data_IF_165005688253
#
_entry.id   IF_165005688253
#
_cell.length_a   1.000
_cell.length_b   1.000
_cell.length_c   1.000
_cell.angle_alpha   90.00
_cell.angle_beta   90.00
_cell.angle_gamma   90.00
#
_symmetry.space_group_name_H-M   'P 1'
#
loop_
_entity.id
_entity.type
_entity.pdbx_description
1 polymer ?
#
# COMPACT_ATOMS: atom_id res chain seq x y z
N UNK A 1 6.15 -25.40 1.72
CA UNK A 1 7.35 -25.14 3.00
C UNK A 1 8.51 -24.52 2.55
N UNK A 2 8.74 -23.40 1.86
CA UNK A 2 9.45 -22.11 1.42
C UNK A 2 8.93 -20.98 2.27
N UNK A 3 9.82 -19.56 2.21
CA UNK A 3 9.32 -18.72 2.76
C UNK A 3 9.07 -18.34 1.96
N UNK A 4 8.03 -17.03 1.84
CA UNK A 4 7.40 -16.54 1.07
C UNK A 4 6.66 -14.88 1.43
N UNK A 5 6.89 -14.15 0.33
CA UNK A 5 6.49 -12.63 0.43
C UNK A 5 5.09 -13.04 -0.38
N UNK A 6 4.23 -13.39 0.41
CA UNK A 6 2.52 -12.92 -0.24
C UNK A 6 1.90 -11.62 -0.66
N UNK A 7 0.63 -11.52 -1.50
CA UNK A 7 -0.01 -10.72 -1.21
C UNK A 7 -1.43 -10.93 -1.35
N UNK A 8 -2.51 -10.19 -1.02
CA UNK A 8 -3.59 -10.17 -1.23
C UNK A 8 -4.62 -9.70 -1.91
N UNK A 9 -6.26 -9.67 -2.24
CA UNK A 9 -6.84 -8.69 -3.44
C UNK A 9 -6.98 -7.50 -2.62
N UNK A 10 -7.57 -6.80 -3.63
CA UNK A 10 -7.59 -5.53 -3.12
C UNK A 10 -9.08 -4.46 -3.52
N UNK A 11 -9.84 -4.77 -2.25
CA UNK A 11 -11.21 -4.20 -2.43
C UNK A 11 -11.28 -2.64 -1.89
N UNK A 12 -10.93 -1.47 -1.96
CA UNK A 12 -10.28 -0.10 -2.24
C UNK A 12 -11.41 0.61 -1.99
N UNK A 13 -12.19 0.48 -0.72
CA UNK A 13 -12.88 2.07 -0.59
C UNK A 13 -11.71 3.05 -0.52
N UNK A 14 -12.77 4.21 -1.22
CA UNK A 14 -12.26 5.06 -1.01
C UNK A 14 -13.17 6.46 -0.35
N UNK A 15 -13.03 7.00 0.81
CA UNK A 15 -13.92 7.73 1.87
C UNK A 15 -14.33 9.25 0.96
N UNK A 16 -14.58 9.95 1.14
CA UNK A 16 -14.89 11.26 0.87
C UNK A 16 -16.18 11.97 2.25
N UNK A 17 -15.25 12.72 3.02
CA UNK A 17 -15.70 12.97 4.15
C UNK A 17 -15.89 14.37 4.17
N UNK A 18 -17.02 15.02 5.11
CA UNK A 18 -17.67 16.06 4.54
C UNK A 18 -16.73 17.80 4.75
N UNK A 19 -15.61 17.58 5.52
CA UNK A 19 -14.69 18.40 5.64
C UNK A 19 -13.22 18.10 4.28
N UNK A 20 -13.61 17.24 3.30
CA UNK A 20 -12.82 17.08 1.78
C UNK A 20 -13.25 18.50 1.06
N UNK A 21 -11.74 18.63 0.43
CA UNK A 21 -11.88 19.10 -0.62
C UNK A 21 -12.71 17.80 -1.54
N UNK A 22 -14.04 18.00 -1.93
CA UNK A 22 -14.98 17.42 -3.08
C UNK A 22 -14.18 17.04 -3.71
N UNK A 23 -13.42 18.69 -4.59
CA UNK A 23 -13.19 18.49 -6.35
C UNK A 23 -11.99 17.68 -6.77
N UNK A 24 -10.72 17.62 -5.34
CA UNK A 24 -9.98 16.93 -5.48
C UNK A 24 -10.01 15.58 -5.21
N UNK A 25 -11.00 15.91 -4.24
CA UNK A 25 -11.55 14.34 -4.09
C UNK A 25 -12.01 13.57 -5.15
N UNK A 26 -12.68 13.47 -5.93
CA UNK A 26 -13.41 13.33 -6.92
C UNK A 26 -12.50 12.99 -8.23
N UNK A 27 -11.86 14.46 -8.39
CA UNK A 27 -10.54 14.19 -9.49
C UNK A 27 -9.86 13.03 -8.82
N UNK A 28 -8.85 13.01 -7.96
CA UNK A 28 -7.99 11.43 -7.37
C UNK A 28 -8.60 10.20 -7.62
N UNK A 29 -9.67 10.26 -6.98
CA UNK A 29 -10.60 8.83 -7.38
C UNK A 29 -11.07 8.09 -8.31
N UNK A 30 -11.57 9.52 -9.58
CA UNK A 30 -11.34 8.93 -10.95
C UNK A 30 -10.34 8.65 -11.81
N UNK A 31 -9.64 9.53 -11.15
CA UNK A 31 -8.31 9.35 -12.01
C UNK A 31 -7.15 7.84 -11.66
N UNK A 32 -7.50 7.37 -10.15
CA UNK A 32 -6.83 6.49 -9.76
C UNK A 32 -7.63 5.17 -9.92
N UNK A 33 -8.97 5.22 -10.10
CA UNK A 33 -9.39 4.04 -11.32
C UNK A 33 -9.52 3.99 -12.41
N UNK A 34 -9.54 4.85 -13.47
CA UNK A 34 -8.57 4.70 -14.54
C UNK A 34 -7.85 4.32 -14.76
N UNK A 35 -6.73 4.47 -14.17
CA UNK A 35 -5.09 4.17 -14.12
C UNK A 35 -4.86 2.45 -14.63
N UNK A 36 -4.56 2.74 -15.63
CA UNK A 36 -4.27 1.04 -16.21
C UNK A 36 -5.54 0.37 -16.19
N UNK A 37 -6.90 1.14 -16.85
CA UNK A 37 -8.63 0.45 -16.52
C UNK A 37 -8.57 -0.03 -15.24
N UNK A 38 -7.82 0.48 -14.42
CA UNK A 38 -8.31 0.00 -12.73
C UNK A 38 -7.77 -1.34 -12.30
N UNK A 39 -7.22 -1.77 -13.34
CA UNK A 39 -6.23 -3.21 -12.71
C UNK A 39 -5.59 -3.45 -11.55
N UNK A 40 -5.02 -2.11 -11.13
CA UNK A 40 -3.93 -2.52 -10.05
C UNK A 40 -4.65 -2.73 -8.88
N UNK A 41 -4.28 -3.51 -8.19
CA UNK A 41 -5.08 -4.08 -6.81
C UNK A 41 -4.73 -2.66 -5.65
N UNK A 42 -4.37 -1.55 -5.57
CA UNK A 42 -4.80 -0.29 -4.90
C UNK A 42 -5.40 0.65 -5.50
N UNK A 43 -6.52 0.33 -6.60
CA UNK A 43 -6.84 0.99 -7.11
C UNK A 43 -8.58 0.92 -6.63
N UNK A 44 -8.94 2.25 -6.51
CA UNK A 44 -9.74 1.85 -6.44
C UNK A 44 -11.40 1.20 -6.48
N UNK A 45 -11.81 0.94 -6.08
CA UNK A 45 -13.18 -0.27 -5.99
C UNK A 45 -14.94 0.75 -5.69
N UNK A 46 -14.51 1.70 -4.57
CA UNK A 46 -15.80 2.29 -4.39
C UNK A 46 -15.65 3.53 -3.54
N UNK A 47 -16.29 4.94 -3.70
CA UNK A 47 -16.64 5.80 -3.34
C UNK A 47 -17.73 5.41 -1.70
N UNK A 48 -17.36 6.47 -1.10
CA UNK A 48 -17.83 5.89 -0.11
C UNK A 48 -18.37 7.35 0.35
N UNK A 49 -19.32 8.53 0.32
CA UNK A 49 -19.57 9.70 0.77
C UNK A 49 -20.07 9.86 1.97
N UNK A 50 -19.92 10.72 2.45
CA UNK A 50 -20.76 11.53 3.65
C UNK A 50 -22.12 11.95 3.19
N UNK A 51 -23.26 11.81 3.05
CA UNK A 51 -24.24 12.48 3.11
C UNK A 51 -24.28 14.00 2.51
N UNK A 52 -23.69 14.95 3.69
CA UNK A 52 -23.68 16.38 3.06
C UNK A 52 -22.85 16.60 1.96
N UNK A 53 -21.73 15.59 1.40
CA UNK A 53 -21.01 16.09 0.30
C UNK A 53 -21.50 15.39 -1.16
N UNK A 54 -22.98 14.40 -0.59
CA UNK A 54 -23.32 13.28 -2.07
C UNK A 54 -23.39 14.82 -3.57
N UNK A 55 -24.51 15.53 -2.86
CA UNK A 55 -24.58 16.57 -4.36
C UNK A 55 -23.25 16.75 -4.99
N UNK A 56 -22.64 17.31 -4.39
CA UNK A 56 -21.29 18.11 -4.80
C UNK A 56 -20.38 16.76 -5.56
N UNK A 57 -20.79 15.79 -5.03
CA UNK A 57 -19.72 14.14 -5.34
C UNK A 57 -20.54 14.20 -7.25
N UNK A 58 -21.73 13.95 -6.94
CA UNK A 58 -22.59 13.54 -8.03
C UNK A 58 -22.29 14.67 -9.25
N UNK A 59 -22.64 16.06 -8.73
CA UNK A 59 -22.53 17.20 -9.47
C UNK A 59 -20.88 17.07 -10.66
N UNK A 60 -19.61 16.68 -9.73
CA UNK A 60 -18.27 16.83 -10.24
C UNK A 60 -17.93 15.27 -11.25
N UNK A 61 -18.72 14.14 -10.97
CA UNK A 61 -18.84 12.97 -11.78
C UNK A 61 -18.55 13.22 -13.18
N UNK A 62 -19.39 14.14 -13.98
CA UNK A 62 -19.44 14.07 -14.93
C UNK A 62 -18.09 14.98 -15.96
N UNK A 63 -17.62 15.86 -15.02
CA UNK A 63 -16.42 16.93 -15.15
C UNK A 63 -15.12 16.01 -15.38
N UNK A 64 -14.83 14.98 -14.49
CA UNK A 64 -13.86 14.14 -14.50
C UNK A 64 -14.45 12.53 -15.33
N UNK A 65 -15.29 13.14 -16.64
CA UNK A 65 -15.71 11.17 -17.56
C UNK A 65 -16.20 10.35 -16.42
N UNK A 66 -16.77 11.09 -15.04
CA UNK A 66 -17.13 9.53 -14.49
C UNK A 66 -18.54 9.35 -15.03
N UNK A 67 -19.40 8.30 -15.69
CA UNK A 67 -20.56 8.29 -15.74
C UNK A 67 -21.53 7.39 -14.97
N UNK A 68 -22.25 8.06 -13.85
CA UNK A 68 -23.29 7.83 -13.69
C UNK A 68 -24.32 7.00 -13.73
N UNK A 69 -24.31 5.28 -14.20
CA UNK A 69 -25.27 4.49 -14.53
C UNK A 69 -26.52 4.70 -13.77
N UNK A 70 -27.38 4.45 -14.39
CA UNK A 70 -28.85 4.32 -13.73
C UNK A 70 -28.95 2.52 -13.51
N UNK A 71 -30.34 2.38 -12.99
CA UNK A 71 -30.47 1.06 -11.91
C UNK A 71 -30.26 0.22 -13.39
N UNK A 72 -30.78 0.11 -14.56
CA UNK A 72 -31.07 -0.79 -15.27
C UNK A 72 -29.36 -1.57 -15.95
N UNK A 73 -29.25 0.10 -16.43
CA UNK A 73 -27.36 -0.12 -16.73
C UNK A 73 -26.90 -0.98 -14.95
N UNK A 74 -26.80 -0.63 -13.80
CA UNK A 74 -25.91 -1.43 -13.12
C UNK A 74 -26.37 -2.52 -13.16
N UNK A 75 -27.78 -3.31 -13.33
CA UNK A 75 -28.59 -4.73 -13.61
C UNK A 75 -27.74 -5.24 -14.79
N UNK A 76 -27.13 -4.82 -15.75
CA UNK A 76 -26.67 -5.71 -16.63
C UNK A 76 -25.48 -5.56 -16.97
N UNK A 77 -24.45 -4.76 -15.25
CA UNK A 77 -23.40 -4.68 -15.49
C UNK A 77 -22.97 -5.42 -14.14
N UNK A 78 -23.62 -6.06 -13.31
CA UNK A 78 -23.78 -6.95 -12.03
C UNK A 78 -23.46 -8.35 -12.89
N UNK A 79 -24.65 -8.25 -13.75
CA UNK A 79 -24.36 -9.23 -14.91
C UNK A 79 -23.46 -10.42 -15.98
N UNK A 80 -23.28 -9.12 -16.67
CA UNK A 80 -21.61 -8.90 -17.44
C UNK A 80 -20.35 -9.20 -16.17
N UNK A 81 -20.03 -8.35 -15.40
CA UNK A 81 -18.83 -7.90 -14.60
C UNK A 81 -18.89 -9.00 -13.49
N UNK A 82 -19.62 -9.31 -12.83
CA UNK A 82 -19.66 -10.25 -11.63
C UNK A 82 -20.86 -11.25 -11.64
N UNK A 83 -21.03 -11.99 -12.76
CA UNK A 83 -21.97 -13.05 -12.47
C UNK A 83 -21.74 -14.33 -11.62
N UNK A 84 -23.19 -14.23 -11.17
CA UNK A 84 -22.80 -15.31 -9.90
C UNK A 84 -21.88 -14.77 -8.79
N UNK A 85 -21.82 -13.35 -8.76
CA UNK A 85 -21.26 -12.82 -7.52
C UNK A 85 -19.77 -13.05 -7.39
N UNK A 86 -19.40 -13.17 -8.96
CA UNK A 86 -17.86 -13.79 -8.84
C UNK A 86 -17.09 -12.59 -10.21
N UNK A 87 -15.82 -12.23 -10.45
CA UNK A 87 -15.69 -11.80 -10.96
C UNK A 87 -15.40 -12.10 -12.32
N UNK A 88 -15.64 -11.94 -13.46
CA UNK A 88 -15.57 -12.42 -14.82
C UNK A 88 -14.02 -11.51 -15.17
N UNK A 89 -13.23 -12.36 -15.34
CA UNK A 89 -11.59 -12.21 -15.71
C UNK A 89 -11.44 -11.50 -17.18
N UNK A 90 -12.24 -12.03 -18.21
CA UNK A 90 -12.54 -11.82 -19.52
C UNK A 90 -12.60 -9.87 -20.04
N UNK A 91 -12.98 -9.54 -18.85
CA UNK A 91 -13.67 -7.76 -19.03
C UNK A 91 -12.22 -7.02 -17.81
N UNK A 92 -11.51 -7.88 -17.24
CA UNK A 92 -10.42 -7.19 -16.85
C UNK A 92 -9.66 -6.45 -17.70
N UNK A 93 -8.98 -5.16 -16.95
CA UNK A 93 -8.53 -4.44 -17.51
C UNK A 93 -9.23 -3.71 -18.87
N UNK A 94 -10.43 -3.89 -19.19
CA UNK A 94 -10.71 -3.35 -20.59
C UNK A 94 -11.78 -2.45 -20.21
N UNK A 95 -11.47 -0.81 -21.53
CA UNK A 95 -12.16 0.27 -21.10
C UNK A 95 -13.51 0.12 -20.94
N UNK A 96 -14.08 1.61 -19.68
CA UNK A 96 -15.42 1.72 -19.45
C UNK A 96 -16.07 1.56 -20.69
N UNK A 97 -16.24 2.32 -21.57
CA UNK A 97 -17.25 2.22 -23.09
C UNK A 97 -17.06 0.72 -23.44
N UNK A 98 -16.60 -0.36 -23.65
CA UNK A 98 -15.94 -1.29 -23.67
C UNK A 98 -16.70 -2.23 -22.67
N UNK A 99 -16.49 -2.04 -21.64
CA UNK A 99 -17.51 -2.96 -21.05
C UNK A 99 -19.15 -2.32 -20.82
N UNK A 100 -19.44 -1.69 -21.05
CA UNK A 100 -21.17 -0.97 -21.27
C UNK A 100 -21.36 -1.88 -22.60
N UNK A 101 -20.77 -1.35 -23.45
CA UNK A 101 -21.09 -2.48 -24.84
C UNK A 101 -21.51 -3.60 -24.75
N UNK A 102 -20.23 -4.19 -23.94
CA UNK A 102 -20.39 -5.80 -23.83
C UNK A 102 -21.82 -5.91 -22.46
N UNK A 103 -22.14 -5.09 -21.65
CA UNK A 103 -23.44 -5.11 -20.55
C UNK A 103 -24.64 -4.68 -21.79
N UNK A 104 -24.09 -4.65 -23.06
CA UNK A 104 -25.69 -4.01 -23.58
C UNK A 104 -26.14 -2.47 -23.55
N UNK A 105 -25.84 -1.57 -23.60
CA UNK A 105 -25.34 -0.10 -23.33
C UNK A 105 -24.47 0.86 -23.87
N UNK A 106 -24.99 2.21 -24.05
CA UNK A 106 -23.79 2.52 -24.76
C UNK A 106 -23.85 3.95 -23.96
N UNK A 107 -22.25 4.21 -23.69
CA UNK A 107 -21.92 5.70 -23.24
C UNK A 107 -20.83 6.67 -23.45
N UNK A 108 -20.91 7.40 -23.14
CA UNK A 108 -19.94 8.65 -24.71
C UNK A 108 -18.40 8.24 -24.45
N UNK A 109 -18.12 8.21 -25.43
CA UNK A 109 -16.05 7.51 -26.02
C UNK A 109 -15.37 7.91 -25.43
N UNK A 110 -15.50 8.84 -24.50
CA UNK A 110 -14.63 9.53 -23.69
C UNK A 110 -14.82 9.11 -21.96
N UNK A 111 -15.77 8.49 -21.97
CA UNK A 111 -15.72 7.85 -20.71
C UNK A 111 -14.78 7.05 -20.16
N UNK A 112 -14.12 7.53 -19.02
CA UNK A 112 -13.19 7.34 -18.29
C UNK A 112 -13.58 5.95 -17.14
N UNK A 113 -14.44 6.00 -16.42
CA UNK A 113 -15.31 5.18 -15.16
C UNK A 113 -16.62 5.23 -15.41
N UNK A 114 -17.78 4.19 -15.00
CA UNK A 114 -18.78 3.97 -14.65
C UNK A 114 -18.95 4.28 -12.70
N UNK A 115 -19.90 4.82 -12.61
CA UNK A 115 -20.08 4.74 -11.21
C UNK A 115 -21.41 4.36 -11.23
N UNK A 116 -21.81 2.87 -9.98
CA UNK A 116 -22.69 2.20 -9.67
C UNK A 116 -23.44 2.71 -8.39
N UNK A 117 -24.61 3.15 -8.12
CA UNK A 117 -24.64 3.27 -6.66
C UNK A 117 -25.37 1.92 -6.09
N UNK A 118 -24.77 1.47 -5.06
CA UNK A 118 -24.43 0.21 -4.25
C UNK A 118 -25.43 0.70 -2.66
N UNK A 119 -26.06 -0.04 -2.58
CA UNK A 119 -26.74 -0.13 -0.90
C UNK A 119 -26.13 -1.05 0.11
N UNK A 120 -25.71 -2.34 -0.28
CA UNK A 120 -25.31 -3.35 0.33
C UNK A 120 -23.88 -3.68 0.00
N UNK A 121 -23.64 -4.82 1.16
CA UNK A 121 -21.89 -5.75 0.26
C UNK A 121 -22.22 -6.70 0.51
N UNK A 122 -21.90 -7.75 -0.36
CA UNK A 122 -22.43 -9.04 -0.54
C UNK A 122 -22.00 -9.50 -2.20
N UNK A 123 -21.80 -10.51 -2.19
CA UNK A 123 -21.50 -11.02 -3.63
C UNK A 123 -22.75 -11.48 -4.27
N UNK A 124 -24.02 -11.78 -3.01
CA UNK A 124 -25.09 -12.00 -3.70
C UNK A 124 -25.91 -11.17 -3.91
N UNK A 125 -26.30 -10.15 -2.77
CA UNK A 125 -27.59 -9.11 -2.42
C UNK A 125 -26.57 -8.04 -4.04
N UNK A 126 -25.22 -7.68 -3.57
CA UNK A 126 -25.10 -6.73 -4.15
C UNK A 126 -23.84 -7.22 -5.00
N UNK A 127 -23.44 -7.50 -6.03
CA UNK A 127 -22.50 -8.00 -6.56
C UNK A 127 -21.03 -7.41 -7.13
N UNK A 128 -21.78 -5.99 -7.57
CA UNK A 128 -20.74 -4.89 -7.44
C UNK A 128 -19.83 -4.48 -6.50
N UNK A 129 -20.14 -4.73 -5.31
CA UNK A 129 -19.42 -4.30 -4.05
C UNK A 129 -18.01 -5.08 -4.19
N UNK A 130 -17.92 -6.12 -4.99
CA UNK A 130 -16.36 -7.20 -5.10
C UNK A 130 -15.38 -6.05 -5.80
N UNK A 131 -14.22 -6.45 -5.23
CA UNK A 131 -12.98 -6.36 -6.65
C UNK A 131 -13.20 -6.28 -7.63
N UNK A 132 -13.27 -5.52 -8.80
CA UNK A 132 -14.12 -5.33 -10.32
C UNK A 132 -12.69 -5.16 -10.93
N UNK A 133 -11.49 -5.15 -10.56
CA UNK A 133 -10.01 -5.02 -11.82
C UNK A 133 -10.91 -4.49 -13.10
N UNK A 134 -11.14 -3.67 -13.29
CA UNK A 134 -11.87 -3.07 -14.33
C UNK A 134 -12.47 -0.98 -13.88
N UNK A 135 -12.43 -0.08 -14.85
CA UNK A 135 -12.78 1.31 -14.42
C UNK A 135 -14.33 1.14 -14.19
N UNK A 136 -14.67 0.52 -12.64
CA UNK A 136 -16.26 0.71 -12.25
C UNK A 136 -16.04 1.08 -11.14
N UNK A 137 -17.08 2.32 -10.60
CA UNK A 137 -17.13 2.51 -9.01
C UNK A 137 -18.31 1.96 -8.78
N UNK A 138 -18.19 0.99 -7.31
CA UNK A 138 -19.52 1.34 -6.31
C UNK A 138 -19.52 2.84 -5.46
N UNK A 139 -20.47 3.33 -5.74
CA UNK A 139 -21.11 4.56 -4.83
C UNK A 139 -21.94 4.39 -3.43
N UNK A 140 -21.48 4.43 -2.38
CA UNK A 140 -22.22 4.39 -1.38
C UNK A 140 -22.20 5.56 -0.90
N UNK A 141 -23.87 5.71 -0.23
CA UNK A 141 -23.90 7.21 0.39
C UNK A 141 -24.16 6.75 2.08
N UNK A 142 -23.31 7.31 3.17
CA UNK A 142 -23.42 7.28 4.53
C UNK A 142 -24.10 8.52 5.70
N UNK A 143 -24.36 8.49 6.41
CA UNK A 143 -24.74 10.02 7.01
C UNK A 143 -23.69 9.05 8.67
N UNK A 144 -22.62 10.49 8.16
CA UNK A 144 -21.66 10.85 8.78
C UNK A 144 -20.19 9.69 9.11
N UNK A 145 -18.93 10.28 8.89
CA UNK A 145 -17.74 9.47 9.23
C UNK A 145 -18.09 7.96 10.03
N UNK A 146 -18.43 7.82 10.93
CA UNK A 146 -18.97 6.43 11.31
C UNK A 146 -19.24 5.71 10.72
N UNK A 147 -20.33 5.88 10.24
CA UNK A 147 -21.19 4.85 8.90
C UNK A 147 -20.23 4.79 8.32
N UNK A 148 -19.45 6.08 7.61
CA UNK A 148 -18.74 5.91 6.21
C UNK A 148 -17.48 4.38 6.70
N UNK A 149 -17.18 4.99 7.75
CA UNK A 149 -16.35 3.60 8.83
C UNK A 149 -16.44 2.37 8.90
N UNK A 150 -17.58 2.30 9.38
CA UNK A 150 -18.47 0.99 9.15
C UNK A 150 -18.40 0.26 7.79
N UNK A 151 -19.23 1.11 7.01
CA UNK A 151 -19.37 0.71 5.35
C UNK A 151 -17.61 0.45 4.86
N UNK A 152 -16.78 0.93 5.29
CA UNK A 152 -15.73 0.94 4.99
C UNK A 152 -14.78 -0.67 5.43
N UNK A 153 -15.40 -0.80 6.41
CA UNK A 153 -14.66 -2.80 6.94
C UNK A 153 -15.67 -3.15 6.63
N UNK A 154 -17.25 -3.40 6.09
CA UNK A 154 -17.81 -4.58 5.34
C UNK A 154 -17.10 -4.60 3.86
N UNK A 155 -16.66 -3.69 3.06
CA UNK A 155 -16.05 -3.65 2.00
C UNK A 155 -14.84 -4.27 2.16
N UNK A 156 -13.88 -3.98 3.32
CA UNK A 156 -12.73 -4.67 3.39
C UNK A 156 -12.61 -5.99 3.50
N UNK A 157 -13.47 -6.51 4.20
CA UNK A 157 -13.88 -7.64 4.72
C UNK A 157 -14.42 -9.08 3.66
N UNK A 158 -14.56 -7.82 2.68
CA UNK A 158 -15.11 -8.55 1.39
C UNK A 158 -13.87 -8.53 0.37
N UNK A 159 -12.96 -8.80 0.96
CA UNK A 159 -11.76 -9.64 -0.01
C UNK A 159 -10.47 -8.03 -0.18
N UNK A 160 -10.29 -7.42 0.81
CA UNK A 160 -9.54 -6.09 0.83
C UNK A 160 -8.74 -6.38 1.87
N UNK A 161 -9.18 -7.05 2.86
CA UNK A 161 -8.38 -7.17 4.41
C UNK A 161 -7.26 -6.98 4.40
N UNK A 162 -6.36 -5.89 4.89
CA UNK A 162 -5.19 -5.83 4.92
C UNK A 162 -4.26 -4.91 4.33
N UNK A 163 -5.65 -4.69 2.97
CA UNK A 163 -4.61 -3.92 1.61
C UNK A 163 -4.60 -2.44 1.79
N UNK A 164 -5.30 -1.64 1.20
CA UNK A 164 -5.63 -0.77 1.00
C UNK A 164 -6.77 0.32 1.46
N UNK A 165 -6.84 1.46 1.69
CA UNK A 165 -7.94 2.45 1.92
C UNK A 165 -7.91 3.92 1.82
N UNK A 166 -8.59 4.66 0.92
CA UNK A 166 -8.66 6.06 1.01
C UNK A 166 -9.44 6.82 1.83
N UNK A 167 -8.82 8.08 2.53
CA UNK A 167 -9.78 9.12 2.96
C UNK A 167 -9.60 10.19 2.47
N UNK A 168 -10.29 10.67 1.82
CA UNK A 168 -10.38 12.93 1.45
C UNK A 168 -11.17 13.11 2.61
N UNK A 169 -10.30 14.32 3.85
CA UNK A 169 -10.68 14.79 4.88
C UNK A 169 -9.38 15.57 4.88
N UNK A 170 -10.33 17.09 5.68
CA UNK A 170 -9.27 18.07 6.29
C UNK A 170 -9.20 17.80 7.75
N UNK A 171 -9.93 16.57 8.29
CA UNK A 171 -10.48 16.78 10.19
C UNK A 171 -8.99 15.40 10.14
N UNK A 172 -8.91 16.38 11.09
CA UNK A 172 -7.20 15.77 11.66
C UNK A 172 -7.63 14.08 12.53
N UNK A 173 -9.18 14.56 13.62
CA UNK A 173 -9.17 13.68 14.70
C UNK A 173 -10.01 12.52 13.50
N UNK A 174 -10.45 13.26 12.38
CA UNK A 174 -11.28 11.53 11.38
C UNK A 174 -10.26 11.06 10.84
N UNK A 175 -9.11 11.87 10.17
CA UNK A 175 -7.83 10.73 9.65
C UNK A 175 -7.47 9.62 10.77
N UNK A 176 -7.25 9.99 11.97
CA UNK A 176 -6.31 9.66 13.06
C UNK A 176 -7.40 8.27 13.75
N UNK A 177 -8.99 8.76 13.60
CA UNK A 177 -9.92 7.38 13.71
C UNK A 177 -10.01 6.47 12.98
N UNK A 178 -9.53 6.62 11.56
CA UNK A 178 -9.47 5.74 10.56
C UNK A 178 -8.26 5.22 10.64
N UNK A 179 -6.76 6.11 11.05
CA UNK A 179 -5.94 5.21 10.97
C UNK A 179 -5.84 4.09 12.29
N UNK A 180 -6.77 4.31 13.40
CA UNK A 180 -6.77 3.39 14.45
C UNK A 180 -7.25 2.21 14.30
N UNK A 181 -8.53 2.32 13.38
CA UNK A 181 -9.69 1.41 13.44
C UNK A 181 -9.81 0.54 12.32
N UNK A 182 -8.92 1.19 11.03
CA UNK A 182 -8.89 0.81 9.90
C UNK A 182 -8.69 -0.67 9.71
N UNK A 183 -8.94 -1.86 9.11
CA UNK A 183 -8.00 -3.07 8.55
C UNK A 183 -7.25 -2.75 7.30
N UNK A 184 -6.29 -2.42 7.36
CA UNK A 184 -5.66 -1.60 6.16
C UNK A 184 -4.30 -1.23 6.37
N UNK A 185 -3.43 -1.51 5.58
CA UNK A 185 -2.11 -1.05 6.09
C UNK A 185 -1.37 -0.41 5.24
N UNK A 186 -2.25 0.11 4.19
CA UNK A 186 -2.05 1.43 3.61
C UNK A 186 -3.10 2.22 3.49
N UNK A 187 -2.89 3.52 4.55
CA UNK A 187 -4.56 4.58 4.60
C UNK A 187 -3.84 5.51 3.72
N UNK A 188 -4.57 6.14 2.62
CA UNK A 188 -4.10 6.90 1.91
C UNK A 188 -4.84 8.29 2.14
N UNK A 189 -4.00 9.37 2.81
CA UNK A 189 -4.36 10.65 2.94
C UNK A 189 -4.69 11.82 1.53
N UNK A 190 -5.71 11.85 1.37
CA UNK A 190 -5.98 13.56 0.64
C UNK A 190 -4.91 13.14 -0.93
N UNK A 191 -5.00 11.80 -1.67
CA UNK A 191 -4.32 11.51 -2.60
C UNK A 191 -5.03 9.92 -3.00
N UNK A 192 -4.81 9.91 -4.47
CA UNK A 192 -5.14 8.62 -5.20
C UNK A 192 -4.33 7.30 -5.03
N UNK A 193 -5.49 6.62 -4.74
CA UNK A 193 -4.66 5.45 -3.92
C UNK A 193 -4.18 4.67 -4.79
N UNK A 194 -4.94 4.13 -5.95
CA UNK A 194 -3.68 3.29 -6.73
C UNK A 194 -2.29 3.71 -6.79
N UNK A 195 -1.93 5.14 -6.74
CA UNK A 195 -0.56 5.65 -6.97
C UNK A 195 -0.33 5.96 -5.62
N UNK A 196 -0.75 6.45 -4.64
CA UNK A 196 -0.22 6.18 -3.52
C UNK A 196 -0.43 5.41 -2.44
N UNK A 197 -0.77 4.65 -2.54
CA UNK A 197 -0.12 2.87 -2.07
C UNK A 197 0.74 2.28 -2.59
N UNK A 198 1.75 2.53 -3.54
CA UNK A 198 2.94 2.67 -4.42
C UNK A 198 3.98 3.02 -4.11
N UNK A 199 3.56 4.03 -2.93
CA UNK A 199 4.59 4.93 -2.79
C UNK A 199 5.04 6.39 -4.13
N UNK A 200 4.17 6.23 -5.24
CA UNK A 200 4.82 7.47 -5.64
C UNK A 200 4.03 8.78 -5.00
N UNK A 201 3.03 9.06 -4.98
CA UNK A 201 2.32 10.32 -4.18
C UNK A 201 2.74 10.33 -2.56
N UNK A 202 2.72 9.85 -2.03
CA UNK A 202 2.77 9.69 -0.37
C UNK A 202 4.31 9.33 0.22
N UNK A 203 5.40 8.87 -0.26
CA UNK A 203 6.71 9.12 0.53
C UNK A 203 6.55 7.47 1.17
N UNK A 204 5.72 6.79 0.76
CA UNK A 204 6.23 4.86 0.82
C UNK A 204 6.97 4.58 0.21
N UNK A 205 7.68 3.49 0.68
CA UNK A 205 8.46 2.33 -0.10
C UNK A 205 7.89 1.75 -1.50
N UNK A 206 8.72 2.78 -2.82
CA UNK A 206 8.40 2.17 -4.28
C UNK A 206 8.22 0.87 -4.32
N UNK A 207 6.90 0.05 -4.46
CA UNK A 207 6.62 -1.27 -5.08
C UNK A 207 5.72 -1.73 -5.62
N UNK A 208 5.49 -2.56 -5.85
CA UNK A 208 4.48 -3.10 -7.03
C UNK A 208 3.98 -4.66 -6.18
N UNK A 209 4.53 -5.10 -5.08
CA UNK A 209 4.34 -5.77 -4.24
C UNK A 209 3.93 -5.30 -2.51
N UNK A 210 2.66 -5.33 -2.32
CA UNK A 210 2.23 -5.23 -1.59
C UNK A 210 1.53 -5.69 -0.07
N UNK A 211 2.45 -5.92 0.45
CA UNK A 211 1.89 -7.39 1.51
C UNK A 211 0.61 -6.91 2.25
N UNK A 212 -0.31 -7.70 2.60
CA UNK A 212 -1.66 -7.09 3.29
C UNK A 212 -1.72 -7.73 4.75
N UNK A 213 0.24 -7.68 5.43
CA UNK A 213 0.21 -8.31 6.62
C UNK A 213 -0.76 -9.49 6.74
N UNK A 214 -0.52 -9.89 8.43
CA UNK A 214 -0.86 -10.94 8.81
C UNK A 214 -2.24 -11.35 8.61
N UNK A 215 -2.89 -10.11 8.27
CA UNK A 215 -4.84 -9.72 8.05
C UNK A 215 -5.38 -11.12 6.71
N UNK A 216 -4.01 -10.45 5.64
CA UNK A 216 -4.67 -10.80 4.27
C UNK A 216 -3.57 -11.81 4.48
N UNK A 217 -2.71 -12.56 5.31
CA UNK A 217 -2.27 -14.01 5.31
C UNK A 217 -0.70 -13.75 4.52
N UNK A 218 0.00 -12.66 4.60
CA UNK A 218 1.25 -12.37 4.37
C UNK A 218 1.97 -12.01 6.02
N UNK A 219 3.47 -12.64 5.42
CA UNK A 219 4.24 -12.31 6.56
C UNK A 219 4.68 -10.98 6.81
N UNK A 220 4.30 -9.69 6.54
CA UNK A 220 4.27 -8.60 6.14
C UNK A 220 3.84 -7.53 5.36
N UNK A 221 3.03 -6.75 6.23
CA UNK A 221 2.52 -5.25 5.85
C UNK A 221 3.05 -4.28 5.08
N UNK A 222 4.34 -4.49 4.93
CA UNK A 222 5.65 -3.44 4.12
C UNK A 222 5.33 -3.48 2.48
N UNK A 223 5.40 -2.44 2.12
CA UNK A 223 5.45 -2.30 0.73
C UNK A 223 7.02 -2.72 0.10
N UNK A 224 7.07 -4.18 -0.38
CA UNK A 224 8.53 -4.66 -0.45
C UNK A 224 9.28 -4.28 -1.58
N UNK A 225 10.34 -3.79 -0.66
CA UNK A 225 11.64 -3.14 -0.88
C UNK A 225 13.07 -4.62 -1.08
N UNK A 226 14.10 -4.22 -2.01
CA UNK A 226 15.04 -4.47 -1.66
C UNK A 226 15.55 -5.27 -0.25
N UNK A 227 15.33 -4.66 0.67
CA UNK A 227 16.17 -5.29 2.08
C UNK A 227 15.43 -5.95 2.69
N UNK A 228 13.73 -6.71 1.70
CA UNK A 228 13.33 -7.82 2.09
C UNK A 228 14.31 -9.17 1.56
N UNK A 229 14.79 -9.05 0.65
CA UNK A 229 15.24 -9.87 -0.38
C UNK A 229 16.67 -9.93 -0.35
N UNK A 230 17.36 -9.75 1.09
CA UNK A 230 18.73 -10.10 1.82
C UNK A 230 18.47 -10.80 3.04
N UNK A 231 19.32 -10.99 3.50
CA UNK A 231 19.57 -11.93 5.06
C UNK A 231 20.73 -11.03 5.35
N UNK A 232 20.71 -11.02 6.80
CA UNK A 232 21.84 -10.06 7.41
C UNK A 232 22.33 -11.28 8.88
N UNK A 233 23.33 -11.37 8.34
CA UNK A 233 24.26 -12.12 8.84
C UNK A 233 25.25 -11.22 9.79
N UNK A 234 24.77 -11.38 11.51
CA UNK A 234 25.42 -10.63 12.84
C UNK A 234 26.80 -11.57 13.35
N UNK A 235 27.99 -10.77 13.46
CA UNK A 235 28.93 -11.10 13.99
C UNK A 235 28.70 -10.40 15.71
N UNK A 236 28.29 -10.97 16.32
CA UNK A 236 28.56 -10.76 18.01
C UNK A 236 29.43 -10.71 19.08
N UNK A 237 30.15 -9.97 19.64
CA UNK A 237 31.14 -10.59 20.46
C UNK A 237 30.55 -10.40 21.60
N UNK A 238 31.21 -11.15 22.65
CA UNK A 238 30.38 -11.26 24.49
C UNK A 238 30.79 -9.85 25.01
N UNK A 239 29.65 -9.17 25.33
CA UNK A 239 29.91 -7.90 26.02
C UNK A 239 29.28 -7.99 27.62
N UNK A 240 28.93 -9.07 28.27
CA UNK A 240 28.46 -9.16 29.21
C UNK A 240 28.56 -10.36 29.58
N UNK A 241 29.72 -11.05 30.41
CA UNK A 241 29.69 -12.32 30.52
C UNK A 241 29.19 -12.62 31.99
N UNK A 242 28.70 -13.92 31.72
CA UNK A 242 28.02 -14.50 32.69
C UNK A 242 28.84 -15.66 33.89
N UNK A 243 29.96 -16.00 32.92
CA UNK A 243 30.87 -17.76 34.01
C UNK A 243 32.19 -16.70 34.36
N UNK A 244 31.91 -15.35 34.04
CA UNK A 244 33.15 -14.50 34.55
C UNK A 244 32.74 -13.48 35.44
N UNK A 245 32.60 -13.39 36.38
CA UNK A 245 32.54 -12.02 37.06
C UNK A 245 33.17 -10.92 36.29
N UNK A 246 31.61 -10.27 35.70
CA UNK A 246 32.59 -8.57 35.42
C UNK A 246 31.89 -8.38 36.76
N UNK A 247 33.23 -7.16 37.22
CA UNK A 247 33.52 -6.65 38.17
C UNK A 247 31.91 -5.94 38.49
N UNK A 248 30.73 -5.95 39.60
CA UNK A 248 29.66 -5.17 39.57
C UNK A 248 30.44 -4.06 39.68
N UNK A 249 29.74 -2.65 38.90
CA UNK A 249 29.89 -1.52 38.96
C UNK A 249 30.13 -1.39 40.93
N UNK A 250 31.27 -0.76 41.05
CA UNK A 250 31.40 -0.61 42.36
C UNK A 250 30.32 -0.60 43.71
N UNK A 251 30.15 -1.80 44.35
CA UNK A 251 29.06 -1.36 45.40
C UNK A 251 29.03 -0.06 45.97
N UNK A 252 27.86 1.09 45.53
CA UNK A 252 27.72 2.26 45.60
C UNK A 252 26.82 3.22 44.73
N UNK A 253 26.45 2.41 43.95
CA UNK A 253 25.77 3.02 42.66
C UNK A 253 24.11 2.36 42.76
N UNK A 254 24.03 1.28 44.07
CA UNK A 254 22.76 1.26 44.55
C UNK A 254 22.52 2.18 45.80
N UNK A 255 22.93 3.21 46.07
CA UNK A 255 22.67 4.06 47.31
C UNK A 255 21.21 4.05 46.27
N UNK A 256 20.23 3.67 47.97
CA UNK A 256 19.32 4.74 47.78
C UNK A 256 18.79 6.03 48.11
N UNK A 257 19.57 6.82 47.08
CA UNK A 257 18.90 8.67 47.08
C UNK A 257 17.60 8.16 46.42
N UNK A 258 16.79 8.49 47.40
CA UNK A 258 15.48 8.97 46.96
C UNK A 258 15.59 10.11 46.31
N UNK A 259 15.76 10.11 44.95
CA UNK A 259 15.74 11.30 43.97
C UNK A 259 14.01 11.82 44.25
N UNK A 260 14.25 13.38 45.21
CA UNK A 260 13.23 13.96 45.14
C UNK A 260 13.32 14.52 43.67
N UNK A 261 12.23 14.97 43.34
CA UNK A 261 12.36 15.77 42.27
C UNK A 261 12.77 16.63 41.95
N UNK A 262 14.05 17.16 40.67
CA UNK A 262 14.71 18.02 40.78
C UNK A 262 15.05 18.24 39.21
N UNK A 263 15.04 18.36 38.59
CA UNK A 263 15.07 19.08 37.11
C UNK A 263 16.31 20.31 36.20
N UNK A 264 17.51 19.70 35.71
CA UNK A 264 17.58 20.40 35.52
C UNK A 264 19.13 19.76 34.01
N UNK A 265 19.30 20.56 32.54
CA UNK A 265 19.84 19.27 32.06
C UNK A 265 21.17 19.59 32.20
N UNK A 266 22.03 18.72 31.79
CA UNK A 266 23.42 18.85 31.84
C UNK A 266 24.33 17.86 31.20
N UNK A 267 24.81 18.34 29.70
CA UNK A 267 26.03 17.50 29.08
C UNK A 267 26.14 16.07 28.50
N UNK A 268 25.26 15.58 27.65
CA UNK A 268 26.11 14.10 27.22
C UNK A 268 27.76 13.99 26.75
N UNK A 269 28.49 13.15 28.04
CA UNK A 269 29.75 13.19 27.77
C UNK A 269 30.10 12.47 26.41
N UNK A 270 30.86 12.87 25.39
CA UNK A 270 31.37 11.89 24.07
C UNK A 270 31.93 10.64 24.43
N UNK A 271 31.90 9.61 23.51
CA UNK A 271 32.23 8.30 24.16
C UNK A 271 33.81 8.12 23.73
N UNK A 272 34.15 7.65 23.98
CA UNK A 272 36.16 7.43 24.39
C UNK A 272 36.78 6.70 22.50
N UNK A 273 37.54 7.54 22.28
CA UNK A 273 38.23 7.32 20.81
C UNK A 273 38.91 5.90 21.63
N UNK A 274 39.08 4.92 20.12
CA UNK A 274 39.27 3.86 20.39
C UNK A 274 41.45 3.70 19.41
N UNK A 275 42.00 3.41 19.77
CA UNK A 275 43.51 3.35 19.50
C UNK A 275 43.35 2.97 18.17
N UNK A 276 44.15 2.67 17.52
CA UNK A 276 44.68 3.02 16.01
C UNK A 276 45.10 1.32 15.67
N UNK A 277 44.46 0.06 15.94
CA UNK A 277 45.39 -0.93 15.19
C UNK A 277 44.54 -0.99 14.16
N UNK A 278 44.99 -1.29 13.14
CA UNK A 278 44.08 -2.13 11.73
C UNK A 278 43.77 -3.54 11.89
N UNK A 279 42.87 -3.83 11.72
CA UNK A 279 42.37 -5.13 12.01
C UNK A 279 42.86 -6.04 10.82
N UNK A 280 43.49 -7.48 10.40
CA UNK A 280 43.85 -7.66 8.62
C UNK A 280 42.64 -8.09 8.29
N UNK A 281 42.30 -7.82 7.14
CA UNK A 281 41.15 -7.82 6.62
C UNK A 281 41.49 -9.57 5.85
N UNK A 282 40.56 -10.52 6.57
CA UNK A 282 40.22 -12.03 6.23
C UNK A 282 40.01 -11.91 4.25
N UNK A 283 40.88 -12.69 3.74
CA UNK A 283 41.14 -12.82 2.27
C UNK A 283 39.70 -13.85 1.94
N UNK A 284 39.04 -13.08 0.90
CA UNK A 284 37.94 -13.69 0.25
C UNK A 284 37.74 -14.64 -0.29
N UNK A 285 37.54 -15.95 0.75
CA UNK A 285 37.29 -17.37 -0.43
C UNK A 285 36.69 -17.38 -0.92
N UNK A 286 36.77 -17.44 -2.43
CA UNK A 286 36.55 -17.53 -3.81
C UNK A 286 36.20 -18.91 -3.92
N UNK A 287 34.59 -19.20 -3.66
CA UNK A 287 34.34 -20.56 -3.84
C UNK A 287 34.14 -20.79 -5.14
N UNK A 288 34.39 -22.04 -5.72
CA UNK A 288 34.29 -22.40 -6.83
C UNK A 288 33.21 -22.86 -7.30
N UNK A 289 32.80 -21.36 -8.82
CA UNK A 289 31.76 -21.47 -9.69
C UNK A 289 31.31 -23.07 -10.20
N UNK A 290 30.10 -23.15 -9.67
CA UNK A 290 29.30 -24.35 -10.20
C UNK A 290 28.72 -23.96 -11.64
N UNK A 291 28.87 -24.60 -12.66
CA UNK A 291 29.14 -24.23 -13.89
C UNK A 291 26.91 -24.56 -13.76
N UNK A 292 26.25 -23.62 -14.54
CA UNK A 292 24.59 -23.35 -14.82
C UNK A 292 25.23 -24.92 -16.43
N UNK A 293 23.49 -25.67 -16.53
CA UNK A 293 23.43 -26.55 -17.50
C UNK A 293 22.87 -25.67 -18.50
N UNK A 294 23.47 -25.89 -19.64
CA UNK A 294 23.67 -25.66 -21.24
C UNK A 294 22.19 -25.28 -21.76
N UNK A 295 21.68 -24.27 -22.51
CA UNK A 295 20.75 -24.13 -22.29
C UNK A 295 19.80 -24.44 -24.29
N UNK A 296 18.47 -24.90 -24.03
CA UNK A 296 17.97 -25.51 -25.16
C UNK A 296 17.26 -24.88 -25.96
N UNK A 297 17.64 -24.06 -27.31
CA UNK A 297 16.34 -23.40 -27.73
C UNK A 297 16.57 -21.63 -27.79
N UNK A 298 16.97 -21.08 -28.33
CA UNK A 298 16.48 -19.74 -27.96
C UNK A 298 15.09 -19.57 -29.15
N UNK A 299 14.18 -18.62 -28.49
CA UNK A 299 13.30 -17.53 -29.21
C UNK A 299 13.92 -15.75 -28.49
N UNK A 300 13.64 -15.27 -29.79
CA UNK A 300 14.32 -14.05 -30.24
C UNK A 300 13.84 -12.88 -29.15
N UNK A 301 14.64 -12.17 -28.32
CA UNK A 301 14.47 -11.63 -27.42
C UNK A 301 14.71 -9.95 -28.11
N UNK A 302 14.29 -9.09 -27.64
CA UNK A 302 14.10 -7.13 -28.35
C UNK A 302 15.61 -6.96 -27.33
N UNK A 303 16.73 -6.37 -27.75
CA UNK A 303 17.78 -5.80 -26.95
C UNK A 303 17.43 -4.72 -26.80
N UNK A 304 16.86 -4.38 -25.20
CA UNK A 304 16.89 -3.25 -24.68
C UNK A 304 18.28 -3.62 -23.69
N UNK A 305 18.98 -2.51 -24.24
CA UNK A 305 20.36 -2.14 -23.29
C UNK A 305 20.38 -1.86 -21.53
N UNK A 306 20.78 -3.29 -21.28
CA UNK A 306 20.92 -3.40 -19.44
C UNK A 306 21.95 -2.28 -18.99
N UNK A 307 22.10 -2.16 -17.68
CA UNK A 307 23.04 -1.31 -16.75
C UNK A 307 24.00 -2.05 -16.98
N UNK A 308 24.98 -1.81 -17.42
CA UNK A 308 26.54 -2.14 -17.09
C UNK A 308 26.91 -2.73 -15.50
N UNK A 309 27.74 -3.36 -15.77
CA UNK A 309 27.87 -3.54 -14.22
C UNK A 309 28.57 -2.89 -13.21
N UNK A 310 29.07 -1.44 -13.74
CA UNK A 310 29.87 -0.30 -13.67
C UNK A 310 28.66 0.46 -12.77
N UNK A 311 27.99 0.78 -13.63
CA UNK A 311 26.29 1.48 -13.42
C UNK A 311 25.97 0.83 -11.91
N UNK A 312 25.20 -0.51 -12.15
CA UNK A 312 25.03 -1.18 -11.06
C UNK A 312 25.52 -1.14 -10.03
N UNK A 313 26.83 -0.78 -9.70
CA UNK A 313 27.94 -1.22 -8.58
C UNK A 313 27.85 0.37 -8.11
N UNK A 314 27.72 1.57 -8.94
CA UNK A 314 27.87 3.22 -8.37
C UNK A 314 25.88 3.07 -7.92
N UNK A 315 25.21 2.48 -8.62
CA UNK A 315 23.97 2.78 -7.58
C UNK A 315 24.24 2.40 -6.33
N UNK A 316 24.58 1.02 -6.47
CA UNK A 316 24.32 0.40 -4.78
C UNK A 316 25.31 1.40 -4.09
N UNK A 317 26.44 1.85 -4.39
CA UNK A 317 27.05 2.38 -3.59
C UNK A 317 26.37 4.06 -3.04
N UNK A 318 25.93 4.14 -4.23
CA UNK A 318 24.99 5.69 -3.44
C UNK A 318 23.79 5.40 -2.60
N UNK A 319 23.25 4.65 -3.03
CA UNK A 319 21.96 3.99 -1.67
C UNK A 319 23.18 3.54 -1.03
N UNK A 320 23.80 2.73 -0.56
CA UNK A 320 24.19 2.30 0.85
C UNK A 320 25.03 3.75 1.21
N UNK A 321 25.34 5.05 0.95
CA UNK A 321 25.98 5.72 1.13
C UNK A 321 24.28 6.79 1.76
N UNK A 322 23.90 6.94 1.10
CA UNK A 322 22.38 7.35 1.85
C UNK A 322 21.78 7.01 2.91
N UNK A 323 21.98 5.26 3.11
CA UNK A 323 21.19 5.02 4.11
C UNK A 323 22.11 4.85 5.31
N UNK A 324 23.19 5.12 5.24
CA UNK A 324 24.37 5.12 6.30
C UNK A 324 24.55 6.55 7.06
N UNK A 325 23.98 7.50 5.56
CA UNK A 325 23.53 8.91 6.57
C UNK A 325 22.59 9.32 7.17
N UNK A 326 21.35 8.24 6.83
CA UNK A 326 19.86 8.48 7.50
C UNK A 326 19.91 7.57 8.89
N UNK A 327 20.84 6.69 8.84
CA UNK A 327 21.46 6.05 9.95
C UNK A 327 21.92 6.69 11.30
N UNK A 328 22.52 7.89 10.73
CA UNK A 328 23.53 8.54 12.10
C UNK A 328 22.71 10.13 11.93
N UNK A 329 21.53 10.18 11.84
CA UNK A 329 20.50 11.76 12.13
C UNK A 329 19.21 11.05 13.14
#
# INVERSE_FOLDING_TARGET
GKPAFGVGPGNVPAIIERTADVDKAVADIVAGKAFDNGLLCSAENSIVCDAPVERQVLELLPKYKAYLCNADEKRKLEQTLAPRGRLNTALAGQDAPLIAQRAGFSVPADTRVLVVRLEKVGREEEPLSIEKLSPVLGLYVEDGWRACCSRAIEILKLGGLGHSLGIHSMDADVIDAFFREKPAFRICVNTMVAMGATGYTTGLAPAMTLGPGSWGGSITSDNITPLHLINIKRLAYEVRSLTRATPSPAPGLLQDDAVEAGVSPGAIAQPPSMPGGRCPVPQVLTGTAVEPPAPERAAAAVAVGGLTPAEVSRIVADFLAQYRASARS
#
